data_IF_131894918844
#
_entry.id   IF_131894918844
#
_cell.length_a   1.000
_cell.length_b   1.000
_cell.length_c   1.000
_cell.angle_alpha   90.00
_cell.angle_beta   90.00
_cell.angle_gamma   90.00
#
_symmetry.space_group_name_H-M   'P 1'
#
loop_
_entity.id
_entity.type
_entity.pdbx_description
1 polymer ?
#
# COMPACT_ATOMS: atom_id res chain seq x y z
N UNK A 1 -27.07 19.92 9.31
CA UNK A 1 -25.83 20.35 10.08
C UNK A 1 -25.07 19.48 9.66
N UNK A 2 -24.50 18.59 10.32
CA UNK A 2 -23.25 17.81 9.42
C UNK A 2 -23.10 17.52 8.09
N UNK A 3 -23.66 17.25 7.55
CA UNK A 3 -23.73 17.31 5.83
C UNK A 3 -23.78 18.44 5.39
N UNK A 4 -24.49 19.30 5.91
CA UNK A 4 -24.34 20.88 5.53
C UNK A 4 -23.06 21.39 5.62
N UNK A 5 -22.24 21.34 6.85
CA UNK A 5 -21.59 21.91 7.50
C UNK A 5 -20.30 21.39 6.25
N UNK A 6 -20.20 20.01 6.08
CA UNK A 6 -19.22 19.15 5.26
C UNK A 6 -19.43 19.47 3.57
N UNK A 7 -20.72 20.74 3.43
CA UNK A 7 -21.00 21.01 1.63
C UNK A 7 -21.30 19.36 1.35
N UNK A 8 -22.21 18.46 1.82
CA UNK A 8 -22.15 17.39 1.12
C UNK A 8 -23.64 17.10 1.13
N UNK A 9 -24.62 18.52 1.14
CA UNK A 9 -26.01 18.50 0.58
C UNK A 9 -26.56 18.62 -1.17
N UNK A 10 -25.96 19.26 -1.47
CA UNK A 10 -25.69 19.75 -3.15
C UNK A 10 -24.71 19.40 -3.65
N UNK A 11 -23.69 19.06 -3.11
CA UNK A 11 -22.46 18.15 -3.47
C UNK A 11 -22.32 16.75 -3.43
N UNK A 12 -21.63 15.92 -4.61
CA UNK A 12 -21.30 14.10 -4.08
C UNK A 12 -20.14 13.97 -2.89
N UNK A 13 -19.39 15.09 -2.90
CA UNK A 13 -18.74 14.67 -2.29
C UNK A 13 -17.74 15.87 -1.05
N UNK A 14 -18.14 15.63 0.22
CA UNK A 14 -17.87 16.61 1.30
C UNK A 14 -16.73 17.02 1.67
N UNK A 15 -16.06 18.65 2.11
CA UNK A 15 -15.34 18.92 2.74
C UNK A 15 -13.53 17.99 2.53
N UNK A 16 -14.21 17.45 3.71
CA UNK A 16 -13.68 16.17 4.72
C UNK A 16 -13.10 15.32 3.36
N UNK A 17 -14.17 14.44 2.95
CA UNK A 17 -13.17 13.50 1.34
C UNK A 17 -12.18 14.46 0.51
N UNK A 18 -12.44 15.44 -0.09
CA UNK A 18 -11.78 16.33 -0.65
C UNK A 18 -10.52 16.69 -0.33
N UNK A 19 -10.68 17.15 1.71
CA UNK A 19 -9.17 17.43 1.88
C UNK A 19 -7.95 16.13 2.15
N UNK A 20 -8.77 14.94 2.68
CA UNK A 20 -8.68 13.81 2.79
C UNK A 20 -7.51 13.26 1.41
N UNK A 21 -8.14 13.35 0.13
CA UNK A 21 -7.20 13.42 -1.06
C UNK A 21 -6.55 14.44 -1.51
N UNK A 22 -6.66 15.40 -1.06
CA UNK A 22 -5.57 16.74 -1.39
C UNK A 22 -4.34 16.63 -0.70
N UNK A 23 -4.30 16.00 0.94
CA UNK A 23 -3.40 15.56 1.91
C UNK A 23 -2.99 14.73 1.10
N UNK A 24 -3.35 13.51 0.64
CA UNK A 24 -2.88 12.35 0.30
C UNK A 24 -1.69 12.85 -0.82
N UNK A 25 -2.36 13.28 -1.94
CA UNK A 25 -1.74 13.78 -2.98
C UNK A 25 -0.71 14.52 -2.85
N UNK A 26 -0.50 15.82 -1.82
CA UNK A 26 0.42 16.68 -1.61
C UNK A 26 1.61 16.56 -0.45
N UNK A 27 1.11 15.43 0.55
CA UNK A 27 1.99 15.29 1.47
C UNK A 27 2.14 13.68 1.66
N UNK A 28 0.88 12.84 2.15
CA UNK A 28 0.97 11.58 2.03
C UNK A 28 1.97 10.61 1.29
N UNK A 29 2.12 10.63 0.35
CA UNK A 29 2.75 10.13 -1.20
C UNK A 29 3.93 10.27 -0.99
N UNK A 30 4.33 11.95 -1.02
CA UNK A 30 5.80 11.94 -1.16
C UNK A 30 6.61 11.67 0.19
N UNK A 31 5.76 12.20 1.10
CA UNK A 31 7.02 12.50 2.03
C UNK A 31 6.89 11.20 3.50
N UNK A 32 5.75 10.35 3.32
CA UNK A 32 5.74 9.26 3.86
C UNK A 32 6.37 8.06 3.68
N UNK A 33 6.62 6.94 4.32
CA UNK A 33 7.96 6.35 4.52
C UNK A 33 7.30 4.84 5.45
N UNK A 34 6.27 4.08 4.78
CA UNK A 34 5.78 2.93 5.15
C UNK A 34 7.01 1.63 5.93
N UNK A 35 6.18 0.96 6.86
CA UNK A 35 7.34 0.30 7.82
C UNK A 35 6.37 -0.81 8.00
N UNK A 36 6.45 -2.46 7.09
CA UNK A 36 5.53 -3.51 7.09
C UNK A 36 5.55 -3.69 8.57
N UNK A 37 6.48 -4.05 9.35
CA UNK A 37 6.59 -4.74 10.80
C UNK A 37 5.92 -4.30 11.89
N UNK A 38 5.53 -2.86 11.58
CA UNK A 38 4.62 -2.25 12.49
C UNK A 38 3.85 -1.77 11.67
N UNK A 39 3.57 -1.94 10.73
CA UNK A 39 2.25 -1.57 9.80
C UNK A 39 1.80 0.04 10.03
N UNK A 40 2.63 0.51 9.91
CA UNK A 40 2.53 2.45 9.94
C UNK A 40 3.53 2.90 9.42
N UNK A 41 3.28 4.24 8.65
CA UNK A 41 4.12 5.38 7.83
C UNK A 41 4.45 6.37 8.78
N UNK A 42 5.69 6.52 8.81
CA UNK A 42 6.27 8.01 9.39
C UNK A 42 7.02 8.64 8.40
N UNK A 43 6.86 10.10 8.79
CA UNK A 43 7.64 11.09 7.77
C UNK A 43 9.43 10.63 7.37
N UNK A 44 9.28 11.03 5.93
CA UNK A 44 10.80 10.71 5.35
C UNK A 44 12.05 11.36 6.60
N UNK A 45 13.13 10.73 6.26
CA UNK A 45 13.92 11.71 6.92
C UNK A 45 14.63 12.53 6.07
N UNK A 46 14.79 13.01 5.00
CA UNK A 46 15.08 13.68 3.69
C UNK A 46 13.76 13.90 3.33
N UNK A 47 13.25 15.17 3.25
CA UNK A 47 12.51 16.01 1.99
C UNK A 47 12.83 15.97 0.90
N UNK A 48 11.98 15.03 -0.56
CA UNK A 48 12.38 15.47 -1.50
C UNK A 48 11.78 16.38 -1.97
N UNK A 49 10.41 16.45 -1.75
CA UNK A 49 9.17 17.34 -2.45
C UNK A 49 9.29 18.43 -1.35
N UNK A 50 8.64 19.66 -1.79
CA UNK A 50 8.31 20.94 -0.72
C UNK A 50 6.88 20.32 0.07
N UNK A 51 6.93 20.75 0.96
CA UNK A 51 5.70 20.70 2.08
C UNK A 51 4.95 21.66 1.46
N UNK A 52 3.30 21.11 1.07
CA UNK A 52 2.28 22.38 0.93
C UNK A 52 2.39 23.45 2.00
N UNK A 53 2.08 24.67 2.07
CA UNK A 53 2.15 25.54 2.46
C UNK A 53 0.14 25.41 2.92
N UNK A 54 0.12 25.49 4.19
CA UNK A 54 -1.41 25.41 4.48
C UNK A 54 -1.59 26.86 5.40
N UNK A 55 -2.88 27.04 5.03
CA UNK A 55 -3.49 28.40 5.74
C UNK A 55 -3.32 27.71 7.10
N UNK A 56 -3.45 29.12 7.78
CA UNK A 56 -4.04 28.99 9.87
C UNK A 56 -5.42 29.05 9.58
N UNK A 57 -6.13 28.39 10.84
CA UNK A 57 -7.14 28.10 10.45
C UNK A 57 -7.76 29.28 12.21
N UNK A 58 -8.58 29.76 11.31
CA UNK A 58 -9.64 31.41 12.25
C UNK A 58 -9.17 30.91 13.79
N UNK A 59 -9.07 31.75 14.39
CA UNK A 59 -8.83 31.79 15.85
C UNK A 59 -10.69 31.97 16.32
N UNK A 60 -11.25 30.77 16.94
CA UNK A 60 -12.69 30.80 17.63
C UNK A 60 -12.62 30.76 19.23
N UNK A 61 -13.82 31.19 19.39
CA UNK A 61 -13.92 30.90 20.69
C UNK A 61 -14.46 29.48 21.28
N UNK A 62 -13.72 29.29 22.80
CA UNK A 62 -13.03 27.52 22.65
C UNK A 62 -14.90 26.85 22.87
N UNK A 63 -16.16 27.73 22.88
CA UNK A 63 -17.32 27.24 23.00
C UNK A 63 -17.68 26.32 21.68
N UNK A 64 -16.96 26.90 20.68
CA UNK A 64 -16.85 26.53 19.43
C UNK A 64 -16.24 25.10 18.70
N UNK A 65 -14.74 24.73 19.76
CA UNK A 65 -14.05 23.56 19.95
C UNK A 65 -14.69 22.31 21.27
N UNK A 66 -14.17 22.23 22.06
CA UNK A 66 -14.05 21.79 22.79
C UNK A 66 -15.00 22.20 24.11
N UNK A 67 -15.61 23.18 24.34
CA UNK A 67 -16.14 23.61 25.27
C UNK A 67 -15.50 24.88 26.18
N UNK A 68 -14.07 24.67 26.90
CA UNK A 68 -13.24 25.64 27.30
C UNK A 68 -11.62 25.70 27.04
N UNK A 69 -10.88 26.30 27.39
CA UNK A 69 -9.74 26.53 27.26
C UNK A 69 -8.52 25.23 27.61
N UNK A 70 -9.23 24.53 29.16
CA UNK A 70 -8.88 23.87 29.43
C UNK A 70 -8.96 22.52 28.85
N UNK A 71 -10.02 22.35 28.62
CA UNK A 71 -10.61 21.21 27.90
C UNK A 71 -9.76 21.19 26.58
N UNK A 72 -9.72 22.36 25.42
CA UNK A 72 -9.03 22.51 24.51
C UNK A 72 -7.53 22.02 24.33
N UNK A 73 -6.79 22.36 26.03
CA UNK A 73 -5.46 22.06 25.87
C UNK A 73 -5.56 20.31 25.94
N UNK A 74 -6.32 19.84 26.90
CA UNK A 74 -6.86 18.43 26.99
C UNK A 74 -6.75 17.54 25.76
N UNK A 75 -7.49 17.89 25.44
CA UNK A 75 -7.60 17.12 24.14
C UNK A 75 -6.62 17.29 22.65
N UNK A 76 -5.83 18.61 22.86
CA UNK A 76 -4.79 18.52 22.03
C UNK A 76 -3.81 17.97 22.53
N UNK A 77 -3.48 17.61 23.78
CA UNK A 77 -2.65 16.64 24.30
C UNK A 77 -2.64 15.41 23.79
N UNK A 78 -4.27 14.79 23.81
CA UNK A 78 -4.79 13.37 23.41
C UNK A 78 -4.67 12.89 22.40
N UNK A 79 -4.95 14.08 21.07
CA UNK A 79 -4.30 13.71 20.05
C UNK A 79 -2.91 14.14 19.18
N UNK A 80 -2.23 14.70 20.17
CA UNK A 80 -1.10 14.76 20.20
C UNK A 80 -0.33 13.54 19.26
N UNK A 81 -0.80 12.01 20.13
CA UNK A 81 -0.18 10.98 20.01
C UNK A 81 -0.31 10.52 18.62
N UNK A 82 -1.49 10.74 17.83
CA UNK A 82 -2.20 10.66 16.54
C UNK A 82 -0.52 11.44 15.33
N UNK A 83 0.05 12.57 16.13
CA UNK A 83 0.80 13.35 14.82
C UNK A 83 1.68 13.00 14.11
N UNK A 84 2.75 11.75 14.59
CA UNK A 84 4.29 11.45 14.37
C UNK A 84 3.70 9.98 13.27
N UNK A 85 2.96 9.81 13.11
CA UNK A 85 2.24 8.02 11.95
C UNK A 85 0.85 8.62 11.35
N UNK A 86 0.67 7.75 10.43
CA UNK A 86 -0.31 7.08 9.67
C UNK A 86 -0.16 5.82 9.76
N UNK A 87 -1.26 5.08 10.48
CA UNK A 87 -1.96 3.76 10.49
C UNK A 87 -3.35 3.39 10.97
N UNK A 88 -3.40 2.24 11.61
CA UNK A 88 -4.55 1.20 11.87
C UNK A 88 -5.63 2.45 12.57
N UNK A 89 -5.45 3.22 13.43
CA UNK A 89 -6.52 4.69 14.21
C UNK A 89 -6.96 5.75 13.12
N UNK A 90 -6.10 5.75 11.83
CA UNK A 90 -6.18 6.66 11.32
C UNK A 90 -7.24 6.37 9.85
N UNK A 91 -6.59 5.05 9.04
CA UNK A 91 -7.60 4.43 8.33
C UNK A 91 -8.65 3.86 8.97
N UNK A 92 -8.89 3.81 9.89
CA UNK A 92 -10.49 3.42 10.28
C UNK A 92 -11.05 4.70 10.55
N UNK A 93 -10.70 5.72 10.79
CA UNK A 93 -11.59 7.21 10.67
C UNK A 93 -11.43 7.84 9.25
N UNK A 94 -10.83 7.53 8.46
CA UNK A 94 -10.80 7.79 7.04
C UNK A 94 -11.97 7.10 6.18
N UNK A 95 -12.10 5.98 6.92
CA UNK A 95 -13.20 4.91 6.23
C UNK A 95 -14.78 5.22 6.80
N UNK A 96 -14.44 5.59 7.84
CA UNK A 96 -15.92 5.94 8.41
C UNK A 96 -16.29 7.28 7.92
N UNK A 97 -15.62 8.36 7.81
CA UNK A 97 -16.00 9.34 7.14
C UNK A 97 -15.86 9.89 5.89
N UNK A 98 -15.31 8.90 5.31
CA UNK A 98 -15.65 8.80 3.51
C UNK A 98 -16.85 8.11 3.03
N UNK A 99 -16.89 6.42 3.92
CA UNK A 99 -18.20 5.91 3.34
C UNK A 99 -17.31 5.06 1.90
N UNK A 100 -18.62 4.33 1.27
CA UNK A 100 -18.01 3.50 0.28
C UNK A 100 -18.16 4.65 -1.04
N UNK A 101 -18.97 5.67 -1.22
CA UNK A 101 -18.24 6.69 -2.16
C UNK A 101 -17.02 7.44 -1.94
N UNK A 102 -16.30 8.10 -1.04
CA UNK A 102 -15.47 8.57 -0.83
C UNK A 102 -14.30 7.63 -1.05
N UNK A 103 -14.09 7.05 -0.39
CA UNK A 103 -13.37 6.00 -0.65
C UNK A 103 -13.07 5.29 -2.28
N UNK A 104 -13.93 5.23 -2.80
CA UNK A 104 -14.36 4.48 -4.59
C UNK A 104 -13.94 6.05 -5.37
N UNK A 105 -13.97 6.94 -5.22
CA UNK A 105 -13.22 8.68 -5.53
C UNK A 105 -11.87 8.68 -5.32
N UNK A 106 -11.55 8.38 -3.75
CA UNK A 106 -10.32 8.39 -3.83
C UNK A 106 -8.91 7.06 -4.77
N UNK A 107 -9.89 6.40 -4.62
CA UNK A 107 -8.68 5.07 -5.14
C UNK A 107 -9.30 5.41 -6.75
N UNK A 108 -9.89 5.90 -6.75
CA UNK A 108 -10.11 6.31 -8.70
C UNK A 108 -9.14 7.49 -8.99
N UNK A 109 -9.12 8.37 -7.98
CA UNK A 109 -7.78 9.39 -8.64
C UNK A 109 -6.30 9.23 -7.98
N UNK A 110 -6.25 8.17 -7.06
CA UNK A 110 -5.04 7.64 -6.77
C UNK A 110 -4.56 6.69 -7.98
N UNK A 111 -5.46 6.10 -8.88
CA UNK A 111 -4.84 5.24 -10.10
C UNK A 111 -4.87 6.34 -11.15
N UNK A 112 -5.11 7.19 -11.52
CA UNK A 112 -4.81 8.10 -12.26
C UNK A 112 -3.64 9.32 -11.85
N UNK A 113 -3.17 9.07 -10.63
CA UNK A 113 -1.85 9.75 -9.87
C UNK A 113 -0.90 8.74 -10.55
N UNK A 114 -1.11 7.05 -10.51
CA UNK A 114 -0.34 6.12 -10.30
C UNK A 114 0.11 6.12 -11.86
N UNK A 115 -1.24 6.26 -12.85
CA UNK A 115 -1.31 6.40 -14.25
C UNK A 115 0.11 7.53 -14.74
N UNK A 116 -0.29 8.47 -14.26
CA UNK A 116 0.75 9.81 -14.54
C UNK A 116 2.21 9.38 -14.62
N UNK A 117 2.48 9.07 -13.42
CA UNK A 117 3.39 8.91 -12.36
C UNK A 117 4.31 7.28 -13.14
N UNK A 118 3.38 6.20 -13.83
CA UNK A 118 3.93 5.56 -14.88
C UNK A 118 4.13 5.70 -16.12
N UNK A 119 3.35 6.31 -16.79
CA UNK A 119 3.56 6.87 -18.09
C UNK A 119 3.66 8.04 -18.26
N UNK A 120 4.19 8.78 -17.60
CA UNK A 120 5.33 10.35 -17.58
C UNK A 120 6.48 10.06 -17.30
N UNK A 121 7.03 10.61 -15.79
CA UNK A 121 8.29 10.71 -15.37
C UNK A 121 8.76 9.35 -14.90
N UNK A 122 8.35 7.99 -14.79
CA UNK A 122 8.90 6.83 -14.28
C UNK A 122 9.25 6.13 -15.91
N UNK A 123 7.93 6.27 -16.64
CA UNK A 123 8.50 6.14 -18.14
C UNK A 123 9.92 6.53 -18.74
N UNK A 124 10.16 7.45 -18.40
CA UNK A 124 10.72 8.32 -19.21
C UNK A 124 12.63 8.07 -18.90
N UNK A 125 12.51 7.72 -17.29
CA UNK A 125 13.59 7.51 -16.46
C UNK A 125 13.50 5.73 -16.84
N UNK A 126 12.83 5.03 -16.79
CA UNK A 126 13.27 3.59 -17.37
C UNK A 126 13.47 3.68 -18.64
N UNK A 127 13.21 4.76 -19.74
CA UNK A 127 14.22 5.12 -21.26
C UNK A 127 14.94 4.94 -20.68
N UNK A 128 15.74 6.04 -20.62
CA UNK A 128 17.06 6.68 -20.15
C UNK A 128 17.53 5.06 -19.88
N UNK A 129 17.67 4.94 -18.31
CA UNK A 129 18.08 4.11 -17.68
C UNK A 129 18.48 2.53 -17.99
N UNK A 130 17.38 2.67 -19.29
CA UNK A 130 17.35 1.15 -19.99
C UNK A 130 18.72 1.44 -20.99
N UNK A 131 18.80 2.46 -21.32
CA UNK A 131 19.93 2.83 -22.22
C UNK A 131 21.07 3.08 -21.64
N UNK A 132 21.17 3.30 -20.53
CA UNK A 132 22.23 3.31 -19.73
C UNK A 132 23.29 2.32 -19.15
N UNK A 133 21.94 1.17 -18.64
CA UNK A 133 22.11 -0.17 -18.87
C UNK A 133 23.21 -1.20 -19.26
N UNK A 134 24.43 -1.82 -19.17
CA UNK A 134 24.75 -2.43 -19.86
C UNK A 134 23.69 -3.79 -20.76
N UNK A 135 24.32 -3.62 -21.74
CA UNK A 135 23.75 -4.12 -22.99
C UNK A 135 23.91 -6.15 -22.36
N UNK A 136 24.49 -6.15 -21.85
CA UNK A 136 25.10 -7.54 -21.35
C UNK A 136 25.51 -7.21 -19.80
N UNK A 137 24.68 -8.37 -18.87
CA UNK A 137 25.46 -8.16 -17.87
C UNK A 137 25.31 -10.35 -17.68
N UNK A 138 26.25 -10.42 -17.50
CA UNK A 138 26.45 -11.96 -16.81
C UNK A 138 26.85 -12.22 -15.35
N UNK A 139 25.83 -13.31 -15.06
CA UNK A 139 25.85 -13.71 -13.40
C UNK A 139 27.58 -14.61 -13.67
N UNK A 140 29.00 -13.83 -13.10
CA UNK A 140 30.05 -14.32 -12.80
C UNK A 140 29.89 -15.41 -11.95
N UNK A 141 30.98 -16.71 -12.28
CA UNK A 141 30.82 -18.19 -11.59
C UNK A 141 30.96 -18.01 -10.41
N UNK A 142 31.38 -19.23 -9.75
CA UNK A 142 31.32 -19.36 -8.27
C UNK A 142 32.80 -19.30 -7.74
N UNK A 143 33.87 -19.46 -9.41
CA UNK A 143 34.69 -19.44 -8.82
C UNK A 143 35.74 -18.41 -9.08
N UNK A 144 34.92 -17.35 -9.21
CA UNK A 144 35.49 -15.94 -9.05
C UNK A 144 35.56 -15.46 -7.60
N UNK A 145 34.67 -16.40 -6.80
CA UNK A 145 34.43 -15.91 -5.22
C UNK A 145 33.97 -14.01 -5.13
N UNK A 146 33.34 -14.37 -3.98
CA UNK A 146 32.19 -13.18 -3.81
C UNK A 146 32.72 -11.98 -4.09
N UNK A 147 33.89 -11.40 -3.70
CA UNK A 147 34.98 -9.87 -3.82
C UNK A 147 34.90 -10.08 -5.32
N UNK A 148 35.64 -10.94 -6.02
CA UNK A 148 35.44 -10.34 -7.27
C UNK A 148 34.13 -10.04 -7.96
N UNK A 149 33.14 -10.95 -7.68
CA UNK A 149 31.51 -10.95 -8.36
C UNK A 149 31.18 -8.68 -7.99
N UNK A 150 31.18 -8.97 -6.70
CA UNK A 150 31.30 -7.47 -6.24
C UNK A 150 31.55 -6.05 -7.01
N UNK A 151 33.26 -6.81 -7.02
CA UNK A 151 33.86 -5.73 -8.10
C UNK A 151 33.51 -5.63 -9.57
N UNK A 152 32.96 -6.64 -10.02
CA UNK A 152 32.17 -6.74 -11.65
C UNK A 152 31.16 -5.98 -11.42
N UNK A 153 30.08 -6.34 -10.30
CA UNK A 153 28.85 -5.51 -10.70
C UNK A 153 29.23 -3.89 -9.78
N UNK A 154 29.93 -3.33 -9.70
CA UNK A 154 30.47 -2.81 -9.23
C UNK A 154 31.27 -1.41 -10.58
N UNK A 155 31.61 -2.17 -11.27
CA UNK A 155 31.97 -1.72 -12.65
C UNK A 155 31.09 -1.62 -13.49
N UNK A 156 30.15 -2.69 -14.04
CA UNK A 156 29.26 -3.20 -14.66
C UNK A 156 28.14 -2.25 -14.81
N UNK A 157 27.83 -1.62 -13.07
CA UNK A 157 26.97 -0.94 -12.44
C UNK A 157 27.16 0.55 -12.62
N UNK A 158 28.25 0.84 -12.87
CA UNK A 158 29.19 2.36 -12.31
C UNK A 158 28.24 3.54 -12.92
N UNK A 159 27.25 3.30 -13.79
CA UNK A 159 26.45 4.53 -14.32
C UNK A 159 25.34 4.28 -14.19
N UNK A 160 24.63 3.65 -13.21
CA UNK A 160 23.83 3.58 -12.49
C UNK A 160 23.79 3.90 -11.12
N UNK A 161 25.05 3.25 -10.55
CA UNK A 161 25.84 4.05 -8.94
C UNK A 161 25.56 5.57 -9.40
N UNK A 162 26.53 5.95 -10.12
CA UNK A 162 26.71 7.29 -10.67
C UNK A 162 25.56 8.23 -11.03
N UNK A 163 24.35 7.71 -10.77
CA UNK A 163 23.06 8.75 -11.58
C UNK A 163 22.22 9.47 -10.79
N UNK A 164 23.14 10.88 -11.06
CA UNK A 164 22.88 11.29 -10.12
C UNK A 164 21.25 11.90 -9.40
N UNK A 165 19.71 11.37 -10.26
CA UNK A 165 18.27 11.62 -10.07
C UNK A 165 18.20 10.63 -9.73
N UNK A 166 18.80 9.34 -9.62
CA UNK A 166 18.10 8.06 -8.98
C UNK A 166 17.39 8.30 -7.95
N UNK A 167 18.08 8.90 -6.52
CA UNK A 167 17.23 9.15 -5.56
C UNK A 167 16.34 9.92 -5.19
N UNK A 168 16.58 11.14 -5.97
CA UNK A 168 15.89 12.39 -5.91
C UNK A 168 14.47 12.76 -6.79
N UNK A 169 14.39 11.87 -8.20
CA UNK A 169 13.76 11.30 -8.58
C UNK A 169 12.80 10.11 -9.25
N UNK A 170 13.79 9.34 -9.47
CA UNK A 170 12.75 7.87 -9.78
C UNK A 170 12.72 7.30 -8.13
N UNK A 171 13.70 7.16 -7.17
CA UNK A 171 13.13 6.55 -6.25
C UNK A 171 11.65 7.05 -5.14
N UNK A 172 12.53 8.75 -5.16
CA UNK A 172 10.92 9.14 -5.05
C UNK A 172 9.72 8.72 -5.93
N UNK A 173 9.53 8.95 -7.06
CA UNK A 173 8.54 8.88 -8.03
C UNK A 173 7.55 7.01 -7.86
N UNK A 174 8.81 6.65 -7.63
CA UNK A 174 8.90 4.80 -7.03
C UNK A 174 7.56 4.49 -5.82
N UNK A 175 8.39 5.53 -5.01
CA UNK A 175 7.61 5.58 -2.94
C UNK A 175 6.36 5.80 -3.53
N UNK A 176 6.16 7.16 -4.32
CA UNK A 176 4.78 7.56 -4.58
C UNK A 176 3.77 6.21 -4.67
N UNK A 177 4.01 5.77 -6.16
CA UNK A 177 3.56 4.60 -6.61
C UNK A 177 3.24 3.66 -5.43
N UNK A 178 3.96 3.33 -4.60
CA UNK A 178 3.88 2.19 -3.79
C UNK A 178 3.14 2.63 -2.50
N UNK A 179 3.12 3.95 -1.69
CA UNK A 179 2.45 4.55 -1.29
C UNK A 179 1.00 4.76 -1.37
N UNK A 180 0.70 4.93 -2.70
CA UNK A 180 -0.70 4.83 -3.34
C UNK A 180 -1.25 3.35 -3.00
N UNK A 181 -0.37 2.26 -3.97
CA UNK A 181 -0.82 1.02 -3.84
C UNK A 181 -0.89 0.29 -2.34
N UNK A 182 -0.28 0.84 -1.40
CA UNK A 182 -0.30 0.45 -0.34
C UNK A 182 -1.74 1.24 0.30
N UNK A 183 -1.92 2.51 -0.02
CA UNK A 183 -3.00 3.06 0.67
C UNK A 183 -3.83 2.32 0.34
N UNK A 184 -4.77 1.71 -0.78
CA UNK A 184 -5.63 1.18 -1.42
C UNK A 184 -5.54 -0.09 -0.58
N UNK A 185 -4.73 -0.53 -0.41
CA UNK A 185 -4.74 -1.92 0.50
C UNK A 185 -4.98 -1.73 1.69
N UNK A 186 -4.74 -0.85 2.17
CA UNK A 186 -4.96 -0.64 3.93
C UNK A 186 -6.55 0.16 4.15
N UNK A 187 -7.14 0.97 3.09
CA UNK A 187 -7.86 1.48 3.56
C UNK A 187 -9.14 0.58 2.72
N UNK A 188 -8.62 -0.86 2.15
CA UNK A 188 -9.77 -2.07 2.00
C UNK A 188 -9.67 -2.97 3.77
N UNK A 189 -8.44 -3.04 3.49
CA UNK A 189 -8.31 -3.87 5.14
C UNK A 189 -9.32 -2.98 5.93
N UNK A 190 -8.95 -1.99 6.26
CA UNK A 190 -10.01 -1.00 7.35
C UNK A 190 -11.31 -1.02 6.82
N UNK A 191 -12.22 -0.69 5.82
CA UNK A 191 -13.54 -1.18 5.31
C UNK A 191 -13.69 -2.64 5.75
N UNK A 192 -13.14 -3.73 5.41
CA UNK A 192 -13.36 -4.91 5.69
C UNK A 192 -13.66 -5.14 7.52
N UNK A 193 -13.03 -4.75 8.08
CA UNK A 193 -12.70 -4.19 9.82
C UNK A 193 -14.07 -3.75 10.12
N UNK A 194 -14.21 -2.70 9.56
CA UNK A 194 -15.91 -2.06 9.53
C UNK A 194 -16.79 -2.52 9.71
N UNK A 195 -16.65 -3.11 8.51
CA UNK A 195 -18.17 -4.00 7.90
C UNK A 195 -18.33 -5.11 8.78
N UNK A 196 -17.34 -5.72 8.95
CA UNK A 196 -17.29 -6.97 9.67
C UNK A 196 -18.24 -6.47 11.21
N UNK A 197 -17.84 -5.46 11.64
CA UNK A 197 -17.87 -4.67 13.19
C UNK A 197 -19.83 -4.54 12.80
N UNK A 198 -20.20 -3.73 11.50
CA UNK A 198 -21.41 -3.74 11.56
C UNK A 198 -22.28 -5.25 11.28
N UNK A 199 -21.43 -6.44 10.77
CA UNK A 199 -22.45 -7.16 10.32
C UNK A 199 -23.07 -8.04 12.11
N UNK A 200 -21.42 -8.14 12.69
CA UNK A 200 -21.87 -8.58 14.17
C UNK A 200 -23.06 -7.94 14.94
N UNK A 201 -22.94 -6.46 15.18
CA UNK A 201 -24.29 -6.01 15.51
C UNK A 201 -25.73 -6.09 14.51
N UNK A 202 -25.57 -6.38 13.31
CA UNK A 202 -26.62 -6.59 12.63
C UNK A 202 -27.72 -8.07 12.81
N UNK A 203 -26.54 -8.70 13.06
CA UNK A 203 -26.46 -10.36 13.34
C UNK A 203 -27.79 -10.70 14.26
N UNK A 204 -28.18 -10.02 15.18
CA UNK A 204 -29.42 -10.43 16.09
C UNK A 204 -30.66 -10.42 15.55
N UNK A 205 -30.34 -9.29 14.82
CA UNK A 205 -31.53 -8.73 14.41
C UNK A 205 -31.90 -9.04 12.65
N UNK A 206 -31.44 -10.16 11.98
CA UNK A 206 -30.99 -10.84 10.58
C UNK A 206 -31.27 -12.32 10.94
N UNK A 207 -31.78 -12.66 12.17
CA UNK A 207 -31.70 -14.13 12.56
C UNK A 207 -30.20 -14.76 12.15
N UNK A 208 -29.27 -13.98 12.33
CA UNK A 208 -27.62 -14.76 12.51
C UNK A 208 -27.36 -14.87 13.74
N UNK A 209 -27.29 -16.96 14.43
CA UNK A 209 -26.87 -17.41 15.51
C UNK A 209 -25.73 -18.10 15.36
N UNK A 210 -24.61 -17.38 16.20
CA UNK A 210 -23.44 -18.45 16.23
C UNK A 210 -23.75 -19.80 16.91
N UNK A 211 -22.89 -21.02 16.19
CA UNK A 211 -22.86 -22.27 16.66
C UNK A 211 -23.11 -22.28 17.79
N UNK A 212 -23.76 -23.49 18.48
CA UNK A 212 -23.84 -23.10 20.44
C UNK A 212 -23.03 -24.40 20.74
N UNK A 213 -22.30 -24.77 21.72
CA UNK A 213 -22.50 -25.71 22.34
C UNK A 213 -23.02 -26.63 22.69
N UNK A 214 -22.70 -28.07 22.10
CA UNK A 214 -23.85 -29.33 22.32
C UNK A 214 -23.68 -30.35 23.66
N UNK A 215 -24.18 -30.64 24.24
CA UNK A 215 -24.40 -31.64 25.55
C UNK A 215 -24.11 -33.08 24.65
N UNK A 216 -23.31 -34.15 25.76
CA UNK A 216 -23.97 -35.31 24.98
C UNK A 216 -24.96 -35.82 24.99
N UNK A 217 -25.58 -36.10 23.88
CA UNK A 217 -26.83 -36.70 23.62
C UNK A 217 -27.76 -36.00 23.06
N UNK A 218 -27.27 -34.39 22.81
CA UNK A 218 -28.07 -33.48 22.41
C UNK A 218 -27.78 -33.23 20.80
N UNK A 219 -28.74 -33.07 20.27
CA UNK A 219 -28.63 -32.91 18.36
C UNK A 219 -28.21 -31.34 18.22
N UNK A 220 -27.52 -31.32 17.43
CA UNK A 220 -27.27 -29.40 17.13
C UNK A 220 -28.34 -28.56 16.08
N UNK A 221 -29.17 -29.08 15.73
CA UNK A 221 -30.32 -28.78 15.07
C UNK A 221 -31.51 -28.74 16.07
N UNK A 222 -31.92 -29.61 16.89
CA UNK A 222 -32.75 -29.47 17.74
C UNK A 222 -32.50 -27.85 18.66
N UNK A 223 -30.96 -27.51 19.14
CA UNK A 223 -30.72 -26.79 19.84
C UNK A 223 -31.11 -25.41 19.32
N UNK A 224 -30.09 -25.42 17.84
CA UNK A 224 -30.51 -24.04 17.59
C UNK A 224 -31.66 -23.86 16.90
N UNK A 225 -32.83 -24.90 16.69
CA UNK A 225 -34.13 -24.22 16.37
C UNK A 225 -34.44 -23.56 17.98
N UNK A 226 -34.49 -24.02 18.99
CA UNK A 226 -34.68 -23.59 20.28
C UNK A 226 -34.51 -21.95 20.16
N UNK A 227 -32.98 -22.09 20.11
CA UNK A 227 -32.47 -20.68 19.98
C UNK A 227 -32.75 -19.78 18.86
N UNK A 228 -33.07 -19.85 17.96
CA UNK A 228 -34.32 -18.90 16.77
C UNK A 228 -35.45 -19.02 17.61
N UNK A 229 -35.79 -19.80 17.72
CA UNK A 229 -37.29 -19.52 18.54
C UNK A 229 -36.86 -18.56 19.33
N UNK A 230 -36.19 -18.44 20.51
CA UNK A 230 -36.01 -17.50 21.68
C UNK A 230 -35.97 -16.40 21.19
N UNK A 231 -35.25 -15.77 19.76
CA UNK A 231 -34.74 -14.88 19.04
C UNK A 231 -35.80 -13.90 18.03
N UNK A 232 -36.20 -15.15 17.67
CA UNK A 232 -37.32 -14.65 17.05
C UNK A 232 -38.60 -12.89 16.85
N UNK A 233 -38.68 -12.80 18.42
CA UNK A 233 -39.13 -11.67 18.70
C UNK A 233 -38.43 -10.23 18.21
N UNK A 234 -36.63 -10.74 17.67
CA UNK A 234 -35.46 -9.84 17.44
C UNK A 234 -35.67 -9.79 15.54
N UNK A 235 -35.96 -10.48 15.10
CA UNK A 235 -36.11 -10.81 13.82
C UNK A 235 -37.09 -9.73 13.38
N UNK A 236 -36.34 -8.58 12.45
CA UNK A 236 -36.73 -7.36 12.62
C UNK A 236 -37.60 -7.35 10.95
N UNK A 237 -37.79 -7.52 9.98
CA UNK A 237 -38.16 -7.56 8.71
C UNK A 237 -39.57 -8.52 9.07
N UNK A 238 -39.50 -9.84 9.59
CA UNK A 238 -40.66 -10.52 9.50
C UNK A 238 -42.02 -9.50 10.64
N UNK A 239 -41.62 -9.19 11.80
CA UNK A 239 -41.73 -8.29 13.14
C UNK A 239 -42.76 -7.16 12.14
N UNK A 240 -41.62 -6.42 11.35
CA UNK A 240 -42.09 -5.31 10.56
C UNK A 240 -43.06 -5.71 9.54
N UNK A 241 -43.24 -6.93 8.64
CA UNK A 241 -44.08 -7.62 7.85
C UNK A 241 -45.45 -8.23 8.97
N UNK A 242 -45.66 -8.66 10.03
CA UNK A 242 -46.69 -9.18 10.63
C UNK A 242 -47.59 -7.26 11.06
N UNK A 243 -46.71 -6.28 11.52
CA UNK A 243 -47.09 -5.01 12.33
C UNK A 243 -47.14 -3.80 11.73
N UNK A 244 -46.56 -3.84 10.49
CA UNK A 244 -46.13 -2.19 9.80
C UNK A 244 -47.19 -2.18 8.73
N UNK A 245 -46.90 -0.97 8.43
CA UNK A 245 -47.61 -0.46 6.85
C UNK A 245 -46.80 -0.68 5.80
N UNK A 246 -47.31 -1.00 4.58
CA UNK A 246 -46.62 -1.50 3.26
C UNK A 246 -45.28 -0.67 2.88
N UNK A 247 -45.61 0.35 3.54
CA UNK A 247 -44.29 2.03 3.35
C UNK A 247 -43.26 0.55 4.24
N UNK A 248 -43.49 0.77 5.45
CA UNK A 248 -42.78 0.44 6.14
C UNK A 248 -41.90 -1.02 5.88
N UNK A 249 -43.13 -1.74 5.58
CA UNK A 249 -42.48 -3.26 5.30
C UNK A 249 -41.19 -3.01 3.41
N UNK A 250 -41.47 -2.21 2.94
CA UNK A 250 -40.76 -1.54 1.73
C UNK A 250 -39.24 -0.95 2.09
N UNK A 251 -39.44 0.30 3.19
CA UNK A 251 -38.20 0.52 3.81
C UNK A 251 -36.94 -0.66 4.58
N UNK A 252 -38.10 -1.21 5.00
CA UNK A 252 -37.14 -2.30 6.27
C UNK A 252 -36.27 -3.69 4.94
N UNK A 253 -36.97 -3.66 3.96
CA UNK A 253 -36.86 -4.87 3.01
C UNK A 253 -35.35 -4.11 2.55
N UNK A 254 -35.20 -3.28 2.28
CA UNK A 254 -34.46 -2.23 1.70
C UNK A 254 -33.39 -1.99 2.77
N UNK A 255 -33.38 -1.07 4.00
CA UNK A 255 -32.08 -1.99 4.82
C UNK A 255 -31.72 -2.59 5.36
N UNK A 256 -32.75 -4.15 5.36
CA UNK A 256 -32.25 -5.24 5.55
C UNK A 256 -30.98 -5.67 4.29
N UNK A 257 -31.13 -5.35 3.41
CA UNK A 257 -30.44 -5.29 1.64
C UNK A 257 -29.33 -4.97 2.41
N UNK A 258 -29.23 -3.48 2.02
CA UNK A 258 -27.84 -2.72 2.67
C UNK A 258 -26.72 -3.30 3.63
N UNK A 259 -27.62 -3.60 4.69
CA UNK A 259 -26.96 -3.92 6.18
C UNK A 259 -25.98 -5.22 5.88
N UNK A 260 -26.79 -6.54 4.70
CA UNK A 260 -26.29 -7.93 5.06
C UNK A 260 -25.32 -8.08 3.71
N UNK A 261 -25.32 -6.91 2.79
CA UNK A 261 -24.66 -7.34 1.77
C UNK A 261 -23.35 -5.75 1.38
N UNK A 262 -22.35 -6.41 2.27
CA UNK A 262 -21.08 -6.04 2.21
C UNK A 262 -19.96 -6.58 1.77
N UNK A 263 -18.51 -5.90 1.78
CA UNK A 263 -17.80 -6.40 0.21
C UNK A 263 -17.32 -7.33 1.08
N UNK A 264 -16.54 -7.27 2.17
CA UNK A 264 -16.45 -8.58 3.01
C UNK A 264 -17.20 -9.55 2.95
N UNK A 265 -18.42 -9.68 2.71
CA UNK A 265 -18.83 -11.16 2.44
C UNK A 265 -18.73 -11.91 0.51
N UNK A 266 -17.72 -11.22 0.49
CA UNK A 266 -16.73 -12.21 -1.35
C UNK A 266 -16.41 -11.07 -1.92
N UNK A 267 -16.19 -9.67 -1.93
CA UNK A 267 -15.74 -9.24 -3.31
C UNK A 267 -14.28 -8.30 -2.16
N UNK A 268 -13.59 -7.98 -3.10
CA UNK A 268 -12.20 -7.36 -3.03
C UNK A 268 -11.76 -6.63 -4.36
N UNK A 269 -11.39 -5.38 -4.04
CA UNK A 269 -10.84 -3.84 -4.68
C UNK A 269 -9.23 -3.92 -4.80
N UNK A 270 -8.65 -4.56 -4.28
CA UNK A 270 -7.31 -4.60 -4.48
C UNK A 270 -6.61 -5.14 -5.70
N UNK A 271 -7.05 -6.87 -5.91
CA UNK A 271 -7.47 -7.14 -7.58
C UNK A 271 -6.97 -6.05 -8.58
N UNK A 272 -8.53 -5.75 -8.61
CA UNK A 272 -9.25 -4.53 -9.54
C UNK A 272 -8.03 -3.71 -9.60
N UNK A 273 -7.66 -3.21 -8.18
CA UNK A 273 -6.75 -1.93 -8.89
C UNK A 273 -5.67 -2.42 -9.46
N UNK A 274 -4.65 -3.49 -9.16
CA UNK A 274 -3.82 -4.10 -9.45
C UNK A 274 -3.82 -4.28 -10.86
N UNK A 275 -5.14 -5.19 -11.41
CA UNK A 275 -5.16 -5.38 -12.52
C UNK A 275 -5.61 -4.10 -13.87
N UNK A 276 -5.91 -3.07 -13.04
CA UNK A 276 -6.07 -1.72 -13.56
C UNK A 276 -4.47 -1.15 -14.06
N UNK A 277 -3.55 -1.06 -12.66
CA UNK A 277 -2.48 -0.82 -13.23
C UNK A 277 -1.56 -1.30 -13.92
N UNK A 278 -1.38 -2.38 -14.23
CA UNK A 278 -0.89 -4.02 -15.55
C UNK A 278 -1.35 -2.36 -16.59
N UNK A 279 -2.43 -2.49 -16.96
CA UNK A 279 -2.85 -1.64 -18.17
C UNK A 279 -1.91 -0.74 -18.54
N UNK A 280 -1.42 0.38 -17.32
CA UNK A 280 -0.81 1.42 -17.86
C UNK A 280 0.64 0.54 -17.95
N UNK A 281 0.89 -0.30 -17.81
CA UNK A 281 2.22 -0.76 -18.42
C UNK A 281 2.55 -1.73 -19.78
N UNK A 282 1.93 -0.69 -20.82
CA UNK A 282 2.11 -1.07 -22.49
C UNK A 282 2.80 -0.65 -23.02
N UNK A 283 4.02 0.48 -22.62
CA UNK A 283 5.16 0.38 -23.94
C UNK A 283 6.15 -1.03 -23.57
N UNK A 284 6.67 -1.16 -24.98
CA UNK A 284 7.55 -1.84 -25.50
C UNK A 284 8.63 -2.07 -23.80
N UNK A 285 9.37 -0.83 -23.57
CA UNK A 285 10.38 -0.70 -22.86
C UNK A 285 10.31 -1.44 -21.58
N UNK A 286 8.89 -1.88 -20.87
CA UNK A 286 9.05 -2.78 -19.77
C UNK A 286 8.98 -3.89 -19.92
N UNK A 287 9.16 -4.62 -21.31
CA UNK A 287 8.89 -6.02 -21.55
C UNK A 287 10.72 -6.59 -22.27
N UNK A 288 10.80 -5.40 -22.88
CA UNK A 288 12.08 -5.68 -23.91
C UNK A 288 11.31 -6.53 -25.23
N UNK A 289 12.36 -6.29 -26.28
CA UNK A 289 11.97 -7.11 -27.17
C UNK A 289 11.92 -8.88 -27.36
N UNK A 290 11.59 -9.41 -27.93
CA UNK A 290 11.70 -11.05 -28.18
C UNK A 290 13.02 -11.54 -27.95
N UNK A 291 13.28 -12.60 -27.02
CA UNK A 291 14.98 -13.54 -26.82
C UNK A 291 15.23 -13.94 -28.07
N UNK A 292 15.93 -14.18 -27.91
CA UNK A 292 17.22 -14.69 -29.09
C UNK A 292 17.08 -16.09 -28.97
N UNK A 293 16.87 -16.88 -27.50
CA UNK A 293 16.80 -17.40 -27.92
C UNK A 293 15.81 -18.83 -28.14
N UNK A 294 14.68 -17.70 -28.32
CA UNK A 294 13.12 -17.79 -28.15
C UNK A 294 12.48 -18.28 -27.02
N UNK A 295 13.22 -18.27 -25.96
CA UNK A 295 12.64 -18.72 -24.54
C UNK A 295 12.45 -17.48 -23.73
N UNK A 296 13.63 -17.10 -23.03
CA UNK A 296 13.92 -16.05 -22.11
C UNK A 296 15.26 -15.39 -22.25
N UNK A 297 15.35 -13.89 -22.18
CA UNK A 297 16.34 -13.66 -21.89
C UNK A 297 17.24 -13.52 -20.78
N UNK A 298 18.32 -13.94 -21.06
CA UNK A 298 19.23 -14.53 -19.63
C UNK A 298 19.87 -13.72 -19.34
N UNK A 299 21.14 -13.00 -20.35
CA UNK A 299 22.47 -12.35 -20.48
C UNK A 299 21.81 -10.72 -20.25
N UNK A 300 20.94 -10.37 -21.47
CA UNK A 300 20.30 -9.06 -21.90
C UNK A 300 19.88 -8.69 -20.77
N UNK A 301 20.03 -7.19 -20.80
CA UNK A 301 19.18 -6.06 -19.44
C UNK A 301 18.76 -5.36 -20.18
N UNK A 302 17.60 -5.65 -20.94
CA UNK A 302 16.26 -5.21 -21.54
C UNK A 302 15.25 -5.17 -21.18
N UNK A 303 15.01 -5.74 -19.89
CA UNK A 303 13.55 -6.28 -19.19
C UNK A 303 13.85 -5.16 -17.66
N UNK A 304 12.58 -4.49 -17.70
CA UNK A 304 12.43 -4.19 -16.22
C UNK A 304 13.00 -4.60 -14.83
N UNK A 305 12.45 -5.92 -14.93
CA UNK A 305 13.29 -6.41 -13.52
C UNK A 305 15.01 -6.50 -13.57
N UNK A 306 16.02 -6.63 -14.72
CA UNK A 306 17.36 -6.00 -14.42
C UNK A 306 17.14 -5.06 -14.51
N UNK A 307 16.39 -4.02 -14.62
CA UNK A 307 17.00 -2.90 -14.26
C UNK A 307 16.72 -2.61 -12.89
N UNK A 308 15.77 -3.11 -12.25
CA UNK A 308 15.35 -3.14 -10.79
C UNK A 308 16.21 -3.83 -9.85
N UNK A 309 16.96 -5.01 -10.45
CA UNK A 309 18.63 -5.36 -9.73
C UNK A 309 19.88 -4.47 -9.47
N UNK A 310 19.47 -3.53 -10.58
CA UNK A 310 20.46 -2.84 -10.37
C UNK A 310 20.30 -1.57 -10.03
N UNK A 311 19.00 -1.36 -9.71
CA UNK A 311 18.58 -0.51 -8.37
C UNK A 311 18.75 -1.15 -7.00
N UNK A 312 18.74 -2.11 -6.96
CA UNK A 312 18.46 -2.81 -5.79
C UNK A 312 20.12 -2.83 -5.28
N UNK A 313 20.78 -3.16 -6.42
CA UNK A 313 22.17 -3.10 -5.95
C UNK A 313 22.88 -1.87 -5.66
N UNK A 314 22.37 -0.58 -5.69
CA UNK A 314 22.47 0.75 -5.41
C UNK A 314 22.06 0.64 -4.00
N UNK A 315 20.76 0.40 -3.57
CA UNK A 315 20.17 0.60 -2.72
C UNK A 315 20.63 -0.48 -0.99
N UNK A 316 21.14 -1.34 -1.93
CA UNK A 316 22.11 -2.10 -1.09
C UNK A 316 23.31 -2.10 -0.54
N UNK A 317 23.95 -0.78 -1.25
CA UNK A 317 25.47 -0.35 -0.74
C UNK A 317 25.18 0.11 0.75
N UNK A 318 25.94 -0.16 1.46
CA UNK A 318 25.98 0.39 2.70
C UNK A 318 26.61 1.60 2.62
N UNK A 319 25.60 3.16 3.15
CA UNK A 319 26.25 4.13 3.46
C UNK A 319 27.15 4.43 4.75
N UNK A 320 27.49 5.42 4.90
CA UNK A 320 28.38 5.99 6.33
C UNK A 320 27.06 5.97 7.30
N UNK A 321 27.87 5.94 8.59
CA UNK A 321 27.13 6.05 9.34
C UNK A 321 26.45 6.94 10.28
N UNK A 322 26.47 8.43 9.24
CA UNK A 322 25.87 9.28 9.62
C UNK A 322 24.89 10.03 8.45
N UNK A 323 24.69 8.75 6.85
CA UNK A 323 24.03 9.05 6.23
C UNK A 323 22.55 8.30 6.42
N UNK A 324 21.68 8.91 5.66
CA UNK A 324 20.48 8.45 5.84
C UNK A 324 20.45 6.88 4.32
N UNK A 325 20.01 5.80 5.15
CA UNK A 325 19.60 4.69 4.26
C UNK A 325 18.56 5.33 3.63
N UNK A 326 18.18 4.14 2.39
CA UNK A 326 17.38 4.23 1.34
C UNK A 326 15.86 3.74 2.21
N UNK A 327 15.83 2.61 2.90
CA UNK A 327 14.53 2.63 4.11
C UNK A 327 14.18 3.96 4.72
N UNK A 328 15.03 4.63 5.43
CA UNK A 328 14.56 5.71 6.16
C UNK A 328 14.34 6.48 5.35
N UNK A 329 14.79 7.19 3.89
CA UNK A 329 13.95 7.88 2.95
C UNK A 329 12.78 7.33 2.49
N UNK A 330 12.73 6.28 1.96
CA UNK A 330 11.74 5.82 1.14
C UNK A 330 10.27 5.00 1.95
N UNK A 331 10.88 3.91 3.58
CA UNK A 331 10.71 2.87 3.51
C UNK A 331 10.22 1.76 2.61
N UNK A 332 8.74 1.03 2.75
CA UNK A 332 8.41 -0.20 2.56
C UNK A 332 7.88 0.18 0.74
N UNK A 333 7.76 1.58 0.84
CA UNK A 333 6.82 2.00 -0.52
C UNK A 333 7.77 1.63 -1.56
N UNK A 334 8.68 2.20 -1.72
CA UNK A 334 10.20 2.27 -3.20
C UNK A 334 10.28 0.61 -2.99
N UNK A 335 9.61 -0.35 -1.95
CA UNK A 335 10.09 -2.01 -2.72
C UNK A 335 8.51 -2.11 -3.57
N UNK A 336 7.56 -2.10 -2.60
CA UNK A 336 6.14 -2.01 -3.17
C UNK A 336 5.67 -1.65 -4.66
N UNK A 337 6.51 -0.09 -5.06
CA UNK A 337 6.08 -0.38 -6.41
C UNK A 337 7.05 -1.26 -7.36
N UNK A 338 8.39 -1.26 -7.22
CA UNK A 338 9.58 -2.48 -8.02
C UNK A 338 8.87 -3.36 -8.56
N UNK A 339 8.20 -4.57 -6.84
CA UNK A 339 7.53 -5.80 -6.92
C UNK A 339 6.56 -5.26 -7.53
N UNK A 340 5.74 -4.18 -7.56
CA UNK A 340 4.67 -4.36 -8.07
C UNK A 340 4.56 -4.61 -9.52
N UNK A 341 5.21 -3.77 -10.39
CA UNK A 341 5.52 -3.79 -11.74
C UNK A 341 6.03 -5.24 -12.00
N UNK A 342 7.50 -5.45 -11.38
CA UNK A 342 7.60 -6.95 -11.75
C UNK A 342 6.80 -7.90 -11.87
N UNK A 343 6.20 -8.21 -10.69
CA UNK A 343 4.41 -8.93 -10.63
C UNK A 343 3.70 -8.36 -12.01
N UNK A 344 3.72 -7.69 -12.24
CA UNK A 344 2.11 -7.06 -13.15
C UNK A 344 3.17 -7.55 -14.35
N UNK A 345 3.98 -7.06 -14.72
CA UNK A 345 4.88 -7.63 -15.96
C UNK A 345 4.79 -9.53 -15.97
N UNK A 346 4.88 -10.09 -15.17
CA UNK A 346 4.86 -11.29 -15.22
C UNK A 346 6.45 -11.91 -14.98
N UNK A 347 7.48 -10.90 -14.55
CA UNK A 347 9.01 -11.30 -14.35
C UNK A 347 9.31 -11.53 -13.22
N UNK A 348 8.72 -11.41 -12.22
CA UNK A 348 9.36 -12.05 -10.49
C UNK A 348 10.21 -13.97 -10.44
N UNK A 349 9.79 -14.26 -11.58
CA UNK A 349 10.60 -15.69 -11.84
C UNK A 349 12.00 -15.22 -11.95
N UNK A 350 11.91 -14.63 -13.23
CA UNK A 350 13.73 -14.06 -14.05
C UNK A 350 14.05 -13.63 -12.94
N UNK A 351 13.38 -12.60 -12.34
CA UNK A 351 14.24 -11.87 -11.32
C UNK A 351 14.71 -12.77 -10.30
N UNK A 352 13.72 -13.67 -9.53
CA UNK A 352 14.62 -14.14 -8.11
C UNK A 352 15.60 -15.19 -9.03
N UNK A 353 15.68 -15.77 -10.65
CA UNK A 353 16.82 -16.43 -10.83
C UNK A 353 18.11 -15.94 -11.53
N UNK A 354 18.13 -14.36 -12.19
CA UNK A 354 18.98 -13.09 -12.32
C UNK A 354 19.30 -12.35 -11.61
N UNK A 355 18.60 -11.94 -10.78
CA UNK A 355 18.98 -10.46 -9.76
C UNK A 355 20.50 -10.92 -9.36
N UNK A 356 21.53 -9.40 -9.53
CA UNK A 356 22.51 -9.20 -9.52
C UNK A 356 23.00 -9.62 -7.58
N UNK A 357 21.93 -9.25 -6.68
CA UNK A 357 22.26 -8.74 -5.19
C UNK A 357 22.19 -10.96 -4.56
N UNK A 358 21.49 -11.40 -5.55
CA UNK A 358 20.46 -12.62 -5.03
C UNK A 358 21.94 -13.61 -5.29
N UNK A 359 22.61 -13.06 -6.56
CA UNK A 359 23.58 -13.82 -7.08
C UNK A 359 25.01 -13.74 -6.17
N UNK A 360 25.11 -12.25 -6.02
CA UNK A 360 26.53 -11.96 -5.19
C UNK A 360 26.09 -12.49 -3.48
N UNK A 361 25.09 -12.48 -3.04
CA UNK A 361 24.55 -13.24 -1.56
C UNK A 361 24.96 -14.74 -1.49
N UNK A 362 24.30 -15.56 -2.73
CA UNK A 362 24.06 -16.85 -2.67
C UNK A 362 26.21 -17.43 -2.52
N UNK A 363 26.92 -16.95 -3.72
CA UNK A 363 28.07 -17.39 -3.89
C UNK A 363 28.39 -16.42 -2.50
N UNK A 364 28.52 -15.40 -1.40
CA UNK A 364 28.85 -15.18 -0.22
C UNK A 364 29.03 -15.96 0.82
N UNK A 365 27.51 -16.39 0.88
CA UNK A 365 26.73 -18.04 1.72
C UNK A 365 27.92 -19.38 1.43
N UNK A 366 28.22 -19.33 0.34
CA UNK A 366 29.08 -20.47 -0.04
C UNK A 366 30.49 -19.99 0.47
N UNK A 367 30.84 -19.25 -0.17
CA UNK A 367 32.54 -18.90 0.06
C UNK A 367 33.06 -18.74 1.52
N UNK A 368 32.07 -17.55 2.49
CA UNK A 368 32.27 -17.17 3.26
C UNK A 368 33.12 -15.95 3.54
N UNK A 369 33.74 -15.42 2.63
CA UNK A 369 35.02 -14.15 2.52
C UNK A 369 33.74 -12.88 2.59
N UNK A 370 34.91 -11.91 3.51
CA UNK A 370 34.54 -10.89 3.74
C UNK A 370 35.85 -9.86 3.52
N UNK A 371 35.78 -9.31 2.56
CA UNK A 371 36.45 -8.09 2.20
C UNK A 371 36.01 -7.13 2.12
N UNK A 372 36.78 -5.42 1.68
CA UNK A 372 35.96 -4.50 1.29
C UNK A 372 36.77 -4.25 0.17
N UNK A 373 35.67 -4.13 -0.80
CA UNK A 373 35.99 -3.56 -2.46
C UNK A 373 35.07 -2.57 -2.13
N UNK A 374 35.97 -1.70 -3.07
CA UNK A 374 35.28 0.15 -3.69
C UNK A 374 34.60 0.25 -2.33
N UNK A 375 35.41 0.51 -0.72
CA UNK A 375 34.44 1.09 0.39
C UNK A 375 33.10 0.26 0.93
N UNK A 376 32.99 -0.66 0.17
CA UNK A 376 31.64 -1.56 0.43
C UNK A 376 32.29 -3.08 0.99
N UNK A 377 31.79 -3.04 2.41
CA UNK A 377 32.41 -4.26 3.39
C UNK A 377 31.22 -5.12 2.67
N UNK A 378 31.55 -6.40 2.24
CA UNK A 378 30.74 -7.53 1.64
C UNK A 378 29.65 -8.00 2.70
N UNK A 379 29.97 -8.73 3.86
CA UNK A 379 28.82 -8.74 4.74
C UNK A 379 28.00 -7.84 5.38
N UNK A 380 28.61 -6.40 5.45
CA UNK A 380 27.60 -5.33 5.61
C UNK A 380 26.53 -5.29 4.37
N UNK A 381 26.77 -5.72 3.36
CA UNK A 381 25.68 -5.74 1.97
C UNK A 381 24.26 -5.96 2.65
N UNK A 382 23.21 -5.20 2.90
CA UNK A 382 21.85 -5.20 3.34
C UNK A 382 21.41 -5.72 2.39
N UNK A 383 21.37 -7.43 1.95
CA UNK A 383 20.57 -8.04 1.47
C UNK A 383 18.92 -8.14 2.28
N UNK A 384 18.64 -7.38 1.99
CA UNK A 384 16.94 -7.62 2.20
C UNK A 384 16.67 -9.02 1.49
N UNK A 385 16.14 -10.53 1.82
CA UNK A 385 15.53 -11.45 1.36
C UNK A 385 14.37 -10.73 1.09
N UNK A 386 14.17 -10.50 0.03
CA UNK A 386 12.54 -10.04 -0.31
C UNK A 386 11.31 -10.62 -0.41
N UNK A 387 10.25 -10.42 0.53
CA UNK A 387 9.03 -10.84 1.13
C UNK A 387 8.29 -11.88 -0.01
#
# INVERSE_FOLDING_TARGET
>A
MFREANHNVSAPYGRITLHVFWELNFDFLPNYCYNGSTNRFVRTAIPFTQEPQRDKPANVQPYYLYGSKPLNIAYSHIYSSYRNFVGPPHFKTICRLLGYQGIAVVMEELLKIVKSLLQGTILQYVKTLIEVMPKICRLPRHEYGSPGILEFFHHQLKDIIEYAELKTDVFQSLREVGNAILFCLLIEQALSQEEVCDLLHAAPFQNILPRVYIKEGERLEVRMKRLEAKYAPLHLVPLIERLGTPQQIAIAREGDLLTKERLCCGLSMFEVILTRIRSFLQDAVWRGPPPTNGVMHVDECMEFHRLWSAMQFVYCIPVGTHEFTAEQCFGDGLNWAGCSIIVLLGQQRRFDLFDFCYHLLKVQRQDGKDEIIKNVTLRALGFQSSI
#
